data_IF_266758975037
#
_entry.id   IF_266758975037
#
_cell.length_a   1.000
_cell.length_b   1.000
_cell.length_c   1.000
_cell.angle_alpha   90.00
_cell.angle_beta   90.00
_cell.angle_gamma   90.00
#
_symmetry.space_group_name_H-M   'P 1'
#
loop_
_entity.id
_entity.type
_entity.pdbx_description
1 polymer ?
#
# COMPACT_ATOMS: atom_id res chain seq x y z
N UNK A 1 -27.14 -3.13 -79.63
CA UNK A 1 -26.31 -4.42 -79.49
C UNK A 1 -25.06 -4.40 -78.13
N UNK A 2 -26.28 -4.88 -76.92
CA UNK A 2 -24.72 -5.09 -75.92
C UNK A 2 -24.54 -6.52 -75.27
N UNK A 3 -23.13 -6.35 -75.83
CA UNK A 3 -23.31 -8.04 -75.58
C UNK A 3 -22.82 -8.27 -74.32
N UNK A 4 -23.40 -9.08 -73.52
CA UNK A 4 -23.69 -10.02 -72.21
C UNK A 4 -22.39 -10.68 -71.90
N UNK A 5 -21.61 -10.49 -70.80
CA UNK A 5 -20.26 -10.93 -70.47
C UNK A 5 -20.41 -12.43 -70.24
N UNK A 6 -18.90 -12.98 -70.60
CA UNK A 6 -19.04 -14.15 -70.55
C UNK A 6 -19.29 -15.22 -68.90
N UNK A 7 -20.22 -16.23 -69.24
CA UNK A 7 -20.45 -17.08 -67.64
C UNK A 7 -19.34 -17.26 -66.86
N UNK A 8 -17.26 -17.40 -67.34
CA UNK A 8 -16.37 -17.52 -66.47
C UNK A 8 -16.05 -16.60 -65.79
N UNK A 9 -16.69 -14.56 -66.26
CA UNK A 9 -16.27 -13.70 -65.29
C UNK A 9 -17.34 -13.43 -64.22
N UNK A 10 -18.45 -14.03 -64.33
CA UNK A 10 -19.27 -13.80 -63.67
C UNK A 10 -18.81 -14.75 -61.87
N UNK A 11 -18.43 -16.00 -62.50
CA UNK A 11 -18.01 -17.18 -61.25
C UNK A 11 -16.54 -16.32 -60.82
N UNK A 12 -16.10 -15.89 -61.31
CA UNK A 12 -14.73 -15.07 -60.92
C UNK A 12 -15.13 -13.66 -59.79
N UNK A 13 -15.97 -13.26 -60.14
CA UNK A 13 -16.77 -11.80 -59.09
C UNK A 13 -17.20 -12.59 -58.08
N UNK A 14 -18.05 -13.26 -57.76
CA UNK A 14 -18.47 -14.42 -56.73
C UNK A 14 -17.56 -15.06 -55.79
N UNK A 15 -16.56 -15.85 -57.07
CA UNK A 15 -15.11 -15.93 -55.72
C UNK A 15 -14.74 -15.13 -54.64
N UNK A 16 -14.23 -14.24 -55.71
CA UNK A 16 -13.98 -12.96 -55.24
C UNK A 16 -14.48 -12.52 -54.14
N UNK A 17 -15.87 -12.01 -53.92
CA UNK A 17 -17.02 -11.87 -53.00
C UNK A 17 -17.12 -12.06 -51.86
N UNK A 18 -17.08 -13.50 -51.79
CA UNK A 18 -16.82 -14.53 -50.85
C UNK A 18 -15.37 -14.41 -49.84
N UNK A 19 -14.52 -14.51 -50.88
CA UNK A 19 -13.12 -14.57 -50.11
C UNK A 19 -13.14 -13.59 -49.09
N UNK A 20 -13.47 -11.62 -49.71
CA UNK A 20 -13.04 -11.04 -49.04
C UNK A 20 -14.28 -10.83 -47.78
N UNK A 21 -15.47 -10.98 -47.54
CA UNK A 21 -16.24 -11.61 -46.55
C UNK A 21 -15.67 -12.57 -45.66
N UNK A 22 -15.42 -13.42 -45.90
CA UNK A 22 -14.82 -14.55 -45.16
C UNK A 22 -13.26 -13.88 -44.25
N UNK A 23 -12.71 -13.07 -44.92
CA UNK A 23 -11.59 -12.79 -44.49
C UNK A 23 -11.61 -11.21 -43.60
N UNK A 24 -12.78 -10.66 -43.91
CA UNK A 24 -13.45 -9.33 -42.97
C UNK A 24 -13.68 -10.06 -41.68
N UNK A 25 -14.73 -11.21 -41.65
CA UNK A 25 -15.18 -11.77 -41.02
C UNK A 25 -14.15 -12.49 -39.68
N UNK A 26 -13.15 -12.83 -40.51
CA UNK A 26 -12.07 -13.24 -39.25
C UNK A 26 -11.18 -12.42 -38.61
N UNK A 27 -11.03 -11.23 -39.54
CA UNK A 27 -10.25 -10.04 -38.59
C UNK A 27 -11.19 -9.28 -37.47
N UNK A 28 -12.68 -9.48 -37.78
CA UNK A 28 -13.32 -8.83 -37.20
C UNK A 28 -13.38 -9.95 -35.43
N UNK A 29 -13.54 -10.83 -35.90
CA UNK A 29 -13.89 -12.18 -34.75
C UNK A 29 -12.15 -12.27 -33.77
N UNK A 30 -11.24 -11.41 -34.52
CA UNK A 30 -10.04 -11.60 -34.16
C UNK A 30 -9.41 -10.44 -33.04
N UNK A 31 -10.02 -9.07 -33.51
CA UNK A 31 -10.44 -8.03 -32.88
C UNK A 31 -10.56 -7.97 -31.31
N UNK A 32 -11.81 -8.68 -31.76
CA UNK A 32 -13.24 -8.92 -30.59
C UNK A 32 -12.39 -9.66 -29.63
N UNK A 33 -11.92 -10.76 -29.93
CA UNK A 33 -10.75 -11.75 -28.92
C UNK A 33 -9.68 -11.09 -28.63
N UNK A 34 -9.11 -10.18 -28.81
CA UNK A 34 -8.22 -9.38 -28.24
C UNK A 34 -8.98 -7.80 -27.48
N UNK A 35 -10.14 -7.47 -27.64
CA UNK A 35 -10.45 -6.74 -26.53
C UNK A 35 -11.20 -7.01 -25.34
N UNK A 36 -11.57 -8.54 -25.63
CA UNK A 36 -12.08 -9.23 -24.28
C UNK A 36 -10.64 -9.85 -23.58
N UNK A 37 -9.73 -10.40 -24.24
CA UNK A 37 -8.53 -10.47 -23.00
C UNK A 37 -7.83 -9.10 -22.25
N UNK A 38 -7.94 -8.14 -23.16
CA UNK A 38 -7.77 -6.39 -22.52
C UNK A 38 -8.30 -6.22 -21.08
N UNK A 39 -9.74 -6.63 -21.45
CA UNK A 39 -10.34 -6.20 -20.23
C UNK A 39 -10.42 -7.77 -18.48
N UNK A 40 -9.70 -8.34 -19.15
CA UNK A 40 -9.74 -9.10 -17.69
C UNK A 40 -8.49 -9.18 -17.25
N UNK A 41 -7.33 -8.85 -17.74
CA UNK A 41 -5.85 -8.30 -16.91
C UNK A 41 -6.15 -7.19 -15.74
N UNK A 42 -7.07 -5.87 -16.44
CA UNK A 42 -7.07 -4.40 -15.54
C UNK A 42 -7.34 -4.74 -14.05
N UNK A 43 -8.11 -5.58 -13.80
CA UNK A 43 -8.53 -5.93 -12.16
C UNK A 43 -7.44 -6.82 -11.10
N UNK A 44 -6.86 -7.72 -11.96
CA UNK A 44 -5.76 -8.39 -11.26
C UNK A 44 -4.10 -7.54 -11.39
N UNK A 45 -4.43 -6.82 -11.78
CA UNK A 45 -2.86 -5.99 -12.20
C UNK A 45 -3.74 -4.86 -10.93
N UNK A 46 -4.57 -4.32 -11.01
CA UNK A 46 -4.96 -3.26 -9.68
C UNK A 46 -4.65 -3.83 -8.33
N UNK A 47 -5.12 -5.53 -8.12
CA UNK A 47 -5.14 -6.51 -7.15
C UNK A 47 -3.95 -6.71 -6.82
N UNK A 48 -2.92 -6.63 -7.50
CA UNK A 48 -1.36 -7.29 -7.26
C UNK A 48 -0.80 -5.82 -7.03
N UNK A 49 -0.80 -4.45 -7.37
CA UNK A 49 -0.62 -3.42 -6.74
C UNK A 49 -0.95 -2.73 -5.08
N UNK A 50 -2.17 -2.64 -5.18
CA UNK A 50 -2.71 -2.67 -3.86
C UNK A 50 -1.97 -3.93 -2.65
N UNK A 51 -1.81 -5.19 -3.15
CA UNK A 51 -1.04 -6.18 -2.25
C UNK A 51 0.67 -5.71 -2.05
N UNK A 52 1.18 -5.21 -3.05
CA UNK A 52 2.37 -4.61 -2.93
C UNK A 52 2.61 -3.71 -1.92
N UNK A 53 1.72 -2.35 -2.05
CA UNK A 53 1.19 -0.82 -1.51
C UNK A 53 1.07 -1.67 -0.05
N UNK A 54 0.50 -2.56 0.46
CA UNK A 54 0.07 -3.21 1.93
C UNK A 54 1.53 -3.13 2.08
N UNK A 55 2.19 -4.52 1.54
CA UNK A 55 3.51 -5.13 2.15
C UNK A 55 4.30 -3.82 2.06
N UNK A 56 4.50 -3.42 1.09
CA UNK A 56 5.25 -2.20 1.20
C UNK A 56 4.95 -1.26 2.94
N UNK A 57 3.87 -1.09 2.87
CA UNK A 57 3.04 -0.26 4.16
C UNK A 57 4.07 -0.91 5.43
N UNK A 58 4.04 -2.49 5.59
CA UNK A 58 4.52 -3.15 6.58
C UNK A 58 6.15 -3.31 6.71
N UNK A 59 6.63 -3.10 5.82
CA UNK A 59 7.92 -2.94 5.79
C UNK A 59 8.19 -1.86 6.46
N UNK A 60 7.80 -0.78 5.70
CA UNK A 60 7.67 0.65 6.25
C UNK A 60 8.17 0.87 7.62
N UNK A 61 6.64 0.31 8.60
CA UNK A 61 6.81 -0.05 10.16
C UNK A 61 8.08 -1.06 10.64
N UNK A 62 8.22 -1.87 10.08
CA UNK A 62 9.08 -3.29 10.22
C UNK A 62 9.43 -3.92 9.47
N UNK A 63 10.42 -3.86 9.05
CA UNK A 63 10.86 -4.72 7.51
C UNK A 63 11.25 -5.97 7.96
N UNK A 64 11.99 -6.02 8.79
CA UNK A 64 12.98 -7.26 9.39
C UNK A 64 11.70 -8.51 9.77
N UNK A 65 10.67 -7.94 10.57
CA UNK A 65 9.63 -8.27 11.14
C UNK A 65 8.74 -8.82 9.75
N UNK A 66 8.53 -8.08 8.65
CA UNK A 66 7.94 -8.63 7.33
C UNK A 66 8.57 -9.69 6.36
N UNK A 67 9.64 -9.96 6.35
CA UNK A 67 10.51 -10.12 5.50
C UNK A 67 11.23 -11.25 5.58
N UNK A 68 11.22 -11.63 7.14
CA UNK A 68 12.16 -12.37 8.02
C UNK A 68 13.37 -12.24 7.96
N UNK A 69 14.11 -11.21 7.48
CA UNK A 69 15.36 -11.10 7.06
C UNK A 69 15.85 -11.12 8.87
N UNK A 70 17.10 -10.60 9.03
CA UNK A 70 18.08 -10.83 10.32
C UNK A 70 17.90 -9.43 11.05
N UNK A 71 17.00 -9.35 12.30
CA UNK A 71 17.03 -8.14 12.91
C UNK A 71 18.20 -7.54 13.16
N UNK A 72 18.40 -6.18 13.04
CA UNK A 72 19.67 -5.84 13.09
C UNK A 72 19.88 -4.62 14.58
N UNK A 73 20.91 -4.79 14.34
CA UNK A 73 21.64 -4.66 15.91
C UNK A 73 22.55 -2.92 15.66
N UNK A 74 22.04 -2.56 16.92
CA UNK A 74 23.19 -0.58 17.00
C UNK A 74 22.02 0.10 16.36
N UNK A 75 22.69 1.02 15.84
CA UNK A 75 21.91 2.53 15.44
C UNK A 75 22.28 2.28 14.10
N UNK A 76 21.23 2.95 13.23
CA UNK A 76 21.08 2.94 11.72
C UNK A 76 21.94 3.96 11.92
N UNK A 77 22.77 4.02 10.61
CA UNK A 77 24.17 5.37 10.30
C UNK A 77 23.58 6.53 10.20
N UNK A 78 21.93 6.81 10.00
CA UNK A 78 22.30 7.94 9.38
C UNK A 78 21.07 8.50 10.82
N UNK A 79 20.84 7.62 12.01
CA UNK A 79 19.80 8.15 12.70
C UNK A 79 20.46 9.17 13.83
N UNK A 80 20.09 10.40 13.93
CA UNK A 80 21.28 11.11 14.46
C UNK A 80 20.80 11.42 15.81
N UNK A 81 19.61 10.79 16.69
CA UNK A 81 19.90 11.07 17.86
C UNK A 81 20.27 10.07 18.89
N UNK A 82 21.70 10.36 18.72
CA UNK A 82 22.57 8.72 19.62
C UNK A 82 22.05 8.84 21.05
N UNK A 83 22.06 7.26 21.72
CA UNK A 83 21.29 7.11 22.75
C UNK A 83 20.11 7.49 23.40
N UNK A 84 19.14 7.87 22.28
CA UNK A 84 17.88 8.05 22.42
C UNK A 84 17.13 7.06 22.62
N UNK A 85 16.12 7.34 23.64
CA UNK A 85 14.85 6.37 23.65
C UNK A 85 14.60 5.04 21.98
N UNK A 86 14.95 5.62 21.21
CA UNK A 86 14.49 4.91 20.18
C UNK A 86 15.99 5.20 19.04
N UNK A 87 16.73 4.98 19.51
CA UNK A 87 18.31 4.04 19.06
C UNK A 87 17.86 2.31 18.82
N UNK A 88 19.25 2.39 18.90
CA UNK A 88 19.46 0.46 18.55
C UNK A 88 18.43 0.02 17.10
N UNK A 89 17.78 -0.99 17.18
CA UNK A 89 16.92 -1.92 16.61
C UNK A 89 15.98 -0.54 15.97
N UNK A 90 15.45 -0.08 16.83
CA UNK A 90 14.04 0.91 16.60
C UNK A 90 14.69 1.68 15.36
N UNK A 91 15.65 2.58 15.72
CA UNK A 91 16.66 3.40 14.52
C UNK A 91 16.26 3.14 13.08
N UNK A 92 15.97 1.36 12.58
CA UNK A 92 16.11 0.69 10.80
C UNK A 92 14.77 0.98 10.63
N UNK A 93 13.71 1.20 11.82
CA UNK A 93 12.60 1.45 11.09
C UNK A 93 12.05 2.62 10.05
N UNK A 94 11.62 2.59 9.19
CA UNK A 94 11.28 3.90 8.19
C UNK A 94 10.62 4.71 8.89
N UNK A 95 9.61 4.59 9.71
CA UNK A 95 8.50 5.24 10.31
C UNK A 95 9.42 6.25 11.59
N UNK A 96 10.86 5.43 12.43
CA UNK A 96 11.28 6.24 13.13
C UNK A 96 11.92 7.54 13.12
N UNK A 97 12.25 7.68 11.41
CA UNK A 97 12.78 8.65 11.08
C UNK A 97 11.71 10.25 10.12
N UNK A 98 10.63 8.84 9.51
CA UNK A 98 9.71 9.51 8.48
C UNK A 98 8.18 10.14 9.42
N UNK A 99 8.28 9.28 10.45
CA UNK A 99 6.97 9.65 11.05
C UNK A 99 5.72 8.24 10.86
N UNK A 100 4.76 8.64 11.19
CA UNK A 100 3.71 7.29 11.29
C UNK A 100 2.55 8.63 10.62
N UNK A 101 2.52 9.74 10.80
CA UNK A 101 1.89 10.64 9.75
C UNK A 101 3.00 10.98 8.12
N UNK A 102 3.76 10.37 8.25
CA UNK A 102 4.30 10.42 6.58
C UNK A 102 5.28 11.83 6.37
N UNK A 103 5.36 13.28 7.70
CA UNK A 103 5.64 14.46 7.74
C UNK A 103 7.36 14.74 8.19
N UNK A 104 7.51 13.43 8.91
CA UNK A 104 8.70 13.38 9.72
C UNK A 104 8.97 15.20 10.43
N UNK A 105 10.12 15.44 10.71
CA UNK A 105 10.12 16.57 11.01
C UNK A 105 9.45 17.84 10.89
N UNK A 106 8.28 17.75 10.15
CA UNK A 106 6.94 18.71 9.70
C UNK A 106 5.78 18.70 10.13
N UNK A 107 5.79 17.53 11.05
CA UNK A 107 4.94 16.57 11.58
C UNK A 107 4.08 16.02 12.69
N UNK A 108 4.49 14.99 13.01
CA UNK A 108 4.12 14.46 14.61
C UNK A 108 5.80 14.58 15.09
N UNK A 109 6.08 14.30 14.77
CA UNK A 109 7.63 14.30 14.78
C UNK A 109 8.88 15.36 14.99
N UNK A 110 7.89 16.91 14.98
CA UNK A 110 8.60 17.99 14.65
C UNK A 110 9.46 18.58 15.78
N UNK A 111 9.12 18.03 17.27
CA UNK A 111 9.47 17.72 18.47
C UNK A 111 9.27 16.25 19.68
N UNK A 112 10.11 15.87 20.54
CA UNK A 112 9.81 15.00 21.66
C UNK A 112 10.98 14.14 21.29
N UNK A 113 11.02 12.92 21.42
CA UNK A 113 11.77 11.83 21.70
C UNK A 113 12.50 11.06 20.19
N UNK A 114 10.80 11.74 19.11
CA UNK A 114 11.10 10.92 18.06
C UNK A 114 11.61 12.29 17.03
N UNK A 115 11.92 13.15 17.34
CA UNK A 115 12.52 14.72 16.93
C UNK A 115 13.98 14.05 15.91
N UNK A 116 14.08 13.65 14.79
CA UNK A 116 15.43 13.38 14.27
C UNK A 116 15.92 14.92 13.49
N UNK A 117 14.47 15.54 13.04
CA UNK A 117 15.00 16.26 11.85
C UNK A 117 14.51 15.83 10.88
N UNK A 118 14.24 14.70 10.72
CA UNK A 118 14.23 14.07 9.07
C UNK A 118 13.20 14.55 8.48
N UNK A 119 13.16 14.70 7.42
CA UNK A 119 11.75 15.08 6.44
C UNK A 119 10.87 14.35 6.41
N UNK A 120 9.57 14.14 6.03
CA UNK A 120 8.81 12.90 5.88
C UNK A 120 8.80 12.35 4.38
N UNK A 121 7.97 11.35 3.94
CA UNK A 121 7.94 10.86 3.16
C UNK A 121 7.11 11.48 1.80
N UNK A 122 6.28 12.46 2.25
CA UNK A 122 4.97 12.42 1.11
C UNK A 122 5.03 13.74 0.19
N UNK A 123 6.25 14.17 0.20
CA UNK A 123 6.77 14.47 -1.36
C UNK A 123 7.80 13.80 -2.02
N UNK A 124 7.26 12.51 -1.93
CA UNK A 124 7.63 11.33 -3.07
C UNK A 124 6.31 10.91 -3.54
N UNK A 125 5.04 11.70 -3.19
CA UNK A 125 4.08 10.76 -3.46
C UNK A 125 3.75 11.18 -5.06
N UNK A 126 3.46 9.97 -5.96
CA UNK A 126 3.59 9.93 -7.45
C UNK A 126 4.81 10.16 -8.06
N UNK A 127 6.06 9.65 -7.32
CA UNK A 127 7.62 9.94 -8.02
C UNK A 127 7.26 8.27 -8.53
N UNK A 128 8.49 8.45 -9.80
CA UNK A 128 8.83 6.71 -10.43
C UNK A 128 9.55 5.99 -8.92
N UNK A 129 9.13 4.75 -9.31
CA UNK A 129 9.03 3.95 -8.02
C UNK A 129 10.82 3.02 -8.33
N UNK A 130 11.12 3.04 -9.39
CA UNK A 130 12.14 2.38 -9.49
C UNK A 130 13.11 3.76 -9.03
N UNK A 131 13.40 5.24 -8.98
CA UNK A 131 13.84 6.45 -8.29
C UNK A 131 13.88 6.04 -7.29
N UNK A 132 12.67 5.82 -6.49
CA UNK A 132 12.69 5.81 -4.84
C UNK A 132 13.25 4.26 -4.39
N UNK A 133 13.31 3.60 -4.97
CA UNK A 133 13.66 2.07 -4.73
C UNK A 133 15.48 2.13 -4.85
N UNK A 134 16.19 3.37 -5.30
CA UNK A 134 17.10 3.05 -5.61
C UNK A 134 17.89 4.45 -4.12
N UNK A 135 17.27 4.82 -3.72
CA UNK A 135 17.31 5.83 -2.43
C UNK A 135 17.24 4.71 -1.73
N UNK A 136 17.16 3.82 -1.40
CA UNK A 136 17.06 2.69 -0.47
C UNK A 136 18.58 2.07 -0.22
N UNK A 137 19.41 2.40 -1.53
CA UNK A 137 20.87 1.45 -1.75
C UNK A 137 21.76 3.07 -1.71
N UNK A 138 20.95 4.27 -1.52
CA UNK A 138 21.76 5.62 -1.38
C UNK A 138 22.94 5.42 0.00
N UNK A 139 24.24 6.70 -0.01
CA UNK A 139 24.65 6.88 1.60
C UNK A 139 24.04 7.11 2.69
N UNK A 140 22.44 7.58 2.36
CA UNK A 140 21.90 8.07 3.74
C UNK A 140 21.12 6.72 4.05
N UNK A 141 20.23 5.76 3.11
CA UNK A 141 19.76 4.34 3.70
C UNK A 141 20.04 3.45 3.62
N UNK A 142 21.26 3.32 3.03
CA UNK A 142 22.23 2.61 3.22
C UNK A 142 22.07 1.04 3.35
N UNK A 143 21.00 0.57 2.65
CA UNK A 143 20.35 -0.95 3.06
C UNK A 143 20.51 -1.84 2.25
N UNK A 144 21.01 -3.01 2.68
CA UNK A 144 21.98 -3.80 1.71
C UNK A 144 20.71 -4.73 1.35
N UNK A 145 21.59 -5.85 -0.25
CA UNK A 145 19.89 -6.59 -0.27
C UNK A 145 19.97 -7.59 0.46
N UNK A 146 20.79 -8.34 1.84
CA UNK A 146 19.93 -9.14 2.76
C UNK A 146 19.09 -8.51 3.42
N UNK A 147 19.08 -7.30 3.54
CA UNK A 147 18.10 -6.16 4.65
C UNK A 147 16.92 -6.23 3.93
N UNK A 148 16.69 -5.91 2.68
CA UNK A 148 15.90 -5.38 1.94
C UNK A 148 16.14 -5.80 0.21
N UNK A 149 15.16 -6.99 -0.11
CA UNK A 149 15.64 -7.78 -0.99
C UNK A 149 15.44 -6.30 -2.47
N UNK A 150 15.57 -7.05 -3.51
CA UNK A 150 15.02 -6.32 -4.86
C UNK A 150 13.48 -6.18 -4.91
N UNK A 151 12.50 -7.06 -4.59
CA UNK A 151 11.39 -7.14 -4.67
C UNK A 151 10.90 -6.63 -2.93
N UNK A 152 11.86 -6.51 -1.91
CA UNK A 152 11.20 -5.49 -0.77
C UNK A 152 11.45 -3.82 -1.02
N UNK A 153 12.69 -3.49 -2.01
CA UNK A 153 12.68 -2.52 -1.89
C UNK A 153 11.68 -1.70 -2.76
N UNK A 154 11.22 -2.48 -3.97
CA UNK A 154 10.43 -2.65 -4.71
C UNK A 154 8.90 -2.13 -4.60
N UNK A 155 8.38 -3.22 -3.55
CA UNK A 155 6.87 -2.66 -2.70
C UNK A 155 7.10 -1.80 -1.85
N UNK A 156 8.35 -1.07 -1.07
CA UNK A 156 8.44 -0.25 -0.43
C UNK A 156 8.32 1.10 -0.61
N UNK A 157 9.11 0.95 -2.15
CA UNK A 157 8.96 2.26 -3.27
C UNK A 157 7.39 2.94 -3.73
N UNK A 158 7.04 1.27 -3.95
CA UNK A 158 5.26 1.84 -4.21
C UNK A 158 4.44 2.16 -3.17
N UNK A 159 4.67 1.52 -1.83
CA UNK A 159 4.42 2.24 -0.69
C UNK A 159 4.31 3.62 -0.77
N UNK A 160 5.62 4.17 -0.71
CA UNK A 160 5.84 5.81 -0.45
C UNK A 160 5.24 6.48 -1.82
N UNK A 161 5.57 5.83 -2.69
CA UNK A 161 4.88 7.12 -3.98
C UNK A 161 3.32 6.70 -3.98
N UNK A 162 2.75 6.06 -3.46
CA UNK A 162 1.40 5.44 -3.58
C UNK A 162 0.35 5.64 -2.37
N UNK A 163 1.09 4.74 -1.15
CA UNK A 163 0.61 4.13 0.19
C UNK A 163 0.25 5.83 0.91
N UNK A 164 0.67 7.01 1.16
CA UNK A 164 0.45 7.39 2.07
C UNK A 164 -1.03 8.43 1.21
N UNK A 165 -1.14 8.42 0.70
CA UNK A 165 -2.14 9.73 -0.02
C UNK A 165 -3.11 9.43 0.40
N UNK A 166 -3.71 10.58 0.88
CA UNK A 166 -5.26 10.86 1.56
C UNK A 166 -5.01 11.00 2.99
N UNK A 167 -4.09 9.64 3.67
CA UNK A 167 -3.83 9.64 5.18
C UNK A 167 -4.26 11.18 5.99
N UNK A 168 -3.24 12.40 5.36
CA UNK A 168 -3.47 13.63 6.12
C UNK A 168 -5.13 14.06 6.21
N UNK A 169 -5.55 13.44 5.30
CA UNK A 169 -6.87 14.09 5.19
C UNK A 169 -7.95 13.94 6.33
N UNK A 170 -7.75 12.70 6.43
CA UNK A 170 -8.65 11.78 8.15
C UNK A 170 -7.75 11.97 9.09
N UNK A 171 -6.91 13.32 9.37
CA UNK A 171 -6.16 12.82 10.63
C UNK A 171 -6.53 14.55 11.23
N UNK A 172 -6.38 14.95 12.05
CA UNK A 172 -6.38 16.34 13.07
C UNK A 172 -4.99 16.35 13.05
N UNK A 173 -4.60 18.26 12.86
CA UNK A 173 -3.21 18.68 13.60
C UNK A 173 -2.57 18.02 14.45
N UNK A 174 -3.37 17.60 15.93
CA UNK A 174 -2.90 16.75 16.77
C UNK A 174 -2.82 15.15 17.34
N UNK A 175 -3.12 14.73 15.45
CA UNK A 175 -2.53 13.58 14.90
C UNK A 175 -3.36 12.14 15.24
N UNK A 176 -4.68 12.86 15.31
CA UNK A 176 -6.22 12.18 15.81
C UNK A 176 -6.71 11.87 14.85
N UNK A 177 -7.40 10.30 14.99
CA UNK A 177 -8.21 10.09 13.61
C UNK A 177 -9.73 11.30 13.50
N UNK A 178 -9.92 11.46 12.40
CA UNK A 178 -11.15 11.94 12.52
C UNK A 178 -12.16 10.95 11.98
N UNK A 179 -12.69 10.49 13.26
CA UNK A 179 -13.81 8.87 12.59
C UNK A 179 -15.09 9.26 13.08
N UNK A 180 -15.74 8.52 12.76
CA UNK A 180 -17.02 8.22 13.61
C UNK A 180 -16.89 6.90 14.40
N UNK A 181 -16.40 7.19 15.94
CA UNK A 181 -16.59 5.79 16.37
C UNK A 181 -18.10 4.73 16.10
N UNK A 182 -19.18 5.09 16.23
CA UNK A 182 -19.93 4.57 16.37
C UNK A 182 -20.07 3.62 15.01
N UNK A 183 -19.84 4.61 13.83
CA UNK A 183 -19.92 3.45 12.57
C UNK A 183 -18.54 2.14 13.20
N UNK A 184 -17.67 3.31 13.49
CA UNK A 184 -16.17 2.24 13.86
C UNK A 184 -16.12 1.19 14.61
N UNK A 185 -17.13 1.48 15.85
CA UNK A 185 -17.46 0.55 16.20
C UNK A 185 -18.37 -1.04 15.61
N UNK A 186 -19.21 -1.19 14.77
CA UNK A 186 -19.50 -1.87 13.67
C UNK A 186 -18.73 -2.40 12.49
N UNK A 187 -18.15 -1.74 12.35
CA UNK A 187 -17.12 -2.56 11.45
C UNK A 187 -15.46 -3.19 12.33
N UNK A 188 -14.66 -2.85 13.57
CA UNK A 188 -14.73 -3.44 14.16
C UNK A 188 -15.29 -4.94 14.96
N UNK A 189 -16.43 -4.88 15.31
CA UNK A 189 -17.17 -6.06 15.83
C UNK A 189 -17.09 -7.29 14.30
N UNK A 190 -17.22 -6.40 13.03
CA UNK A 190 -17.73 -7.04 11.66
C UNK A 190 -15.93 -7.91 11.43
N UNK A 191 -14.73 -6.89 11.32
CA UNK A 191 -13.64 -7.34 11.13
C UNK A 191 -12.49 -7.58 11.80
N UNK A 192 -12.61 -7.00 12.99
CA UNK A 192 -11.54 -7.15 13.87
C UNK A 192 -12.09 -7.70 15.13
N UNK A 193 -12.85 -8.23 15.53
CA UNK A 193 -12.96 -8.43 16.96
C UNK A 193 -13.20 -10.18 16.98
N UNK A 194 -13.08 -10.92 16.35
CA UNK A 194 -12.50 -12.09 15.67
C UNK A 194 -11.17 -12.57 15.94
N UNK A 195 -10.11 -11.40 16.12
CA UNK A 195 -8.85 -11.89 16.17
C UNK A 195 -8.54 -11.29 17.50
N UNK A 196 -8.97 -9.59 17.45
CA UNK A 196 -9.00 -8.56 19.02
C UNK A 196 -9.80 -8.73 20.20
N UNK A 197 -10.98 -9.66 20.42
CA UNK A 197 -11.53 -9.93 21.07
C UNK A 197 -12.50 -8.31 20.85
N UNK A 198 -14.06 -8.11 21.50
CA UNK A 198 -14.79 -7.11 21.34
C UNK A 198 -14.23 -5.98 22.17
N UNK A 199 -12.91 -6.40 23.27
CA UNK A 199 -12.21 -5.06 23.76
C UNK A 199 -10.82 -4.68 23.77
N UNK A 200 -10.71 -5.26 22.52
CA UNK A 200 -9.56 -5.64 21.82
C UNK A 200 -8.00 -5.77 22.48
N UNK A 201 -8.41 -6.92 23.38
CA UNK A 201 -7.22 -7.84 24.68
C UNK A 201 -7.18 -8.82 24.38
N UNK A 202 -7.34 -9.37 23.20
CA UNK A 202 -7.46 -11.22 22.96
C UNK A 202 -5.99 -11.14 22.10
N UNK A 203 -5.35 -10.44 21.89
CA UNK A 203 -4.12 -10.29 21.19
C UNK A 203 -2.85 -10.85 22.52
N UNK A 204 -2.26 -11.75 22.53
CA UNK A 204 -1.36 -12.09 24.03
C UNK A 204 -0.25 -11.51 23.93
N UNK A 205 0.33 -11.45 22.95
CA UNK A 205 1.73 -10.48 22.07
C UNK A 205 1.67 -9.42 21.86
N UNK A 206 0.49 -8.53 21.85
CA UNK A 206 0.14 -7.07 21.51
C UNK A 206 -0.57 -6.42 22.86
N UNK A 207 -0.17 -5.05 22.81
CA UNK A 207 -0.98 -4.23 23.91
C UNK A 207 -2.24 -4.33 23.38
N UNK A 208 -3.46 -4.47 24.66
CA UNK A 208 -4.11 -3.36 24.14
C UNK A 208 -4.96 -2.31 23.66
N UNK A 209 -5.45 -2.69 22.99
CA UNK A 209 -5.44 -1.54 21.50
C UNK A 209 -5.91 -0.16 22.08
N UNK A 210 -7.22 0.08 23.16
CA UNK A 210 -7.17 1.26 23.43
C UNK A 210 -5.99 1.42 24.09
N UNK A 211 -5.29 1.00 24.68
CA UNK A 211 -3.41 1.83 25.26
C UNK A 211 -3.07 2.42 23.82
N UNK A 212 -2.76 2.07 22.78
CA UNK A 212 -2.11 2.82 21.33
C UNK A 212 -2.66 3.27 20.86
N UNK A 213 -4.18 3.59 20.97
CA UNK A 213 -5.34 4.21 20.31
C UNK A 213 -5.21 5.52 19.96
N UNK A 214 -4.66 6.75 20.72
CA UNK A 214 -4.41 7.79 20.76
C UNK A 214 -3.17 8.35 19.64
N UNK A 215 -2.41 7.84 19.28
CA UNK A 215 -1.65 7.78 18.16
C UNK A 215 -2.88 7.24 16.81
N UNK A 216 -3.69 8.36 15.90
CA UNK A 216 -4.43 8.31 15.01
C UNK A 216 -3.53 7.62 13.99
N UNK A 217 -2.16 8.44 13.30
CA UNK A 217 -1.54 8.09 12.48
C UNK A 217 -1.20 6.72 12.53
N UNK A 218 -1.04 6.56 14.18
CA UNK A 218 -0.13 4.94 13.44
C UNK A 218 -1.27 3.79 13.71
N UNK A 219 -2.32 4.01 14.26
CA UNK A 219 -3.42 3.05 13.99
C UNK A 219 -4.36 3.01 12.66
N UNK A 220 -4.17 4.43 11.92
CA UNK A 220 -4.28 4.31 10.41
C UNK A 220 -3.38 3.29 9.65
N UNK A 221 -2.13 3.65 9.82
CA UNK A 221 -0.68 2.44 9.45
C UNK A 221 -1.47 1.71 9.75
N UNK A 222 -1.84 0.73 10.65
CA UNK A 222 -2.01 -0.59 10.78
C UNK A 222 -3.87 -1.30 10.29
N UNK A 223 -4.73 -0.46 10.39
CA UNK A 223 -5.77 -0.53 9.93
C UNK A 223 -5.17 -0.80 8.24
N UNK A 224 -4.70 0.31 7.68
CA UNK A 224 -4.80 0.09 6.15
C UNK A 224 -3.89 -1.21 5.40
N UNK A 225 -2.68 -0.88 6.35
CA UNK A 225 -1.40 -2.00 5.72
C UNK A 225 -1.02 -3.10 6.25
N UNK A 226 -1.98 -3.18 7.72
CA UNK A 226 -1.85 -4.47 8.34
C UNK A 226 -0.38 -4.71 9.72
N UNK A 227 -0.07 -5.45 10.10
CA UNK A 227 0.98 -5.72 10.83
C UNK A 227 2.00 -6.53 10.40
N UNK A 228 3.56 -6.19 10.31
CA UNK A 228 4.50 -6.51 9.46
C UNK A 228 4.75 -8.51 10.61
N UNK A 229 4.26 -9.09 9.61
CA UNK A 229 4.74 -10.71 9.97
C UNK A 229 3.80 -11.44 10.76
N UNK A 230 2.19 -10.48 10.84
CA UNK A 230 1.26 -11.19 11.30
C UNK A 230 0.24 -11.20 9.97
N UNK A 231 -1.05 -12.30 10.07
CA UNK A 231 -2.06 -12.22 9.50
C UNK A 231 -3.04 -11.09 9.79
N UNK A 232 -2.69 -10.19 10.24
CA UNK A 232 -3.86 -8.79 10.51
C UNK A 232 -3.86 -8.40 8.84
N UNK A 233 -5.27 -8.21 8.33
CA UNK A 233 -5.31 -7.93 7.06
C UNK A 233 -5.32 -6.76 6.84
N UNK A 234 -4.81 -6.34 5.47
CA UNK A 234 -4.99 -4.39 5.25
C UNK A 234 -6.36 -4.14 4.62
N UNK A 235 -7.01 -3.04 5.47
CA UNK A 235 -7.99 -2.29 4.44
C UNK A 235 -7.61 -1.73 3.36
N UNK A 236 -6.74 -1.49 2.52
CA UNK A 236 -6.59 -0.24 1.90
C UNK A 236 -7.52 -0.18 0.88
N UNK A 237 -7.81 -1.38 0.25
CA UNK A 237 -9.09 -0.99 -0.58
C UNK A 237 -9.80 -0.62 -0.37
N UNK A 238 -10.50 -0.58 0.61
CA UNK A 238 -11.64 -0.04 1.40
C UNK A 238 -11.60 2.01 1.46
N UNK A 239 -13.09 2.42 1.17
CA UNK A 239 -13.12 3.75 1.63
C UNK A 239 -12.10 3.85 2.75
N UNK A 240 -11.10 5.01 2.64
CA UNK A 240 -10.14 5.31 4.04
C UNK A 240 -10.95 5.64 5.61
N UNK A 241 -12.10 6.70 5.05
CA UNK A 241 -13.31 7.03 5.95
C UNK A 241 -13.13 5.28 7.32
N UNK A 242 -13.50 4.47 6.39
CA UNK A 242 -13.78 3.35 7.11
C UNK A 242 -12.17 3.01 8.35
N UNK A 243 -11.51 3.20 7.70
CA UNK A 243 -10.13 3.02 8.63
C UNK A 243 -9.95 4.33 9.68
N UNK A 244 -10.48 5.53 9.55
CA UNK A 244 -10.51 6.81 10.35
C UNK A 244 -11.82 6.21 11.38
N UNK A 245 -13.01 6.09 10.91
CA UNK A 245 -13.69 5.52 11.76
C UNK A 245 -13.50 4.04 13.24
N UNK A 246 -13.03 3.23 12.38
CA UNK A 246 -12.01 2.13 13.06
C UNK A 246 -11.51 2.48 14.23
N UNK A 247 -10.50 3.62 13.79
CA UNK A 247 -9.41 4.40 14.78
C UNK A 247 -9.79 5.17 15.84
N UNK A 248 -10.69 6.01 15.62
CA UNK A 248 -11.84 6.86 16.11
C UNK A 248 -12.43 5.84 17.10
N UNK A 249 -13.35 4.40 17.10
CA UNK A 249 -13.25 3.38 17.99
C UNK A 249 -12.14 3.40 19.08
N UNK A 250 -11.43 2.85 18.48
CA UNK A 250 -10.26 2.23 19.18
C UNK A 250 -9.90 2.92 20.43
N UNK A 251 -10.15 3.98 20.49
CA UNK A 251 -9.94 4.99 21.36
C UNK A 251 -11.05 5.29 22.91
N UNK A 252 -11.92 4.33 22.28
CA UNK A 252 -13.34 3.78 23.21
C UNK A 252 -12.78 2.65 24.17
N UNK A 253 -12.18 1.80 23.43
CA UNK A 253 -11.76 0.39 24.12
C UNK A 253 -11.05 0.31 25.39
N UNK A 254 -10.95 -0.45 26.39
CA UNK A 254 -9.91 -0.21 27.53
C UNK A 254 -8.72 -0.64 27.27
N UNK A 255 -7.91 0.56 28.09
CA UNK A 255 -6.47 0.48 28.19
C UNK A 255 -5.48 -0.14 28.74
N UNK A 256 -6.44 -1.54 29.46
CA UNK A 256 -5.96 -1.94 30.68
C UNK A 256 -6.58 -3.52 30.74
#
# INVERSE_FOLDING_TARGET
MASMPAAADIDRQQHWSQTVKYLANKLGMMCLGVALMAGALAPVVAAETDSSVARGGRLYDKWWGENKAAKPTGDHAAYPVKGGKYGGEASWRCKECHGWDYKGKDGAYAKGGHATGIKGIQGAAGKDVAAVAALLRDKNHGYTEAQLSTRDAADLALFVSRGPAGVAKVLTADNKAKGDGAKGEAYFNTLCAGCHGMDGKKVKDGPPLGSVAENGAEMMHKVLYGQPGEAMPALLALDIQIGADLATHLTKLPAK
#
